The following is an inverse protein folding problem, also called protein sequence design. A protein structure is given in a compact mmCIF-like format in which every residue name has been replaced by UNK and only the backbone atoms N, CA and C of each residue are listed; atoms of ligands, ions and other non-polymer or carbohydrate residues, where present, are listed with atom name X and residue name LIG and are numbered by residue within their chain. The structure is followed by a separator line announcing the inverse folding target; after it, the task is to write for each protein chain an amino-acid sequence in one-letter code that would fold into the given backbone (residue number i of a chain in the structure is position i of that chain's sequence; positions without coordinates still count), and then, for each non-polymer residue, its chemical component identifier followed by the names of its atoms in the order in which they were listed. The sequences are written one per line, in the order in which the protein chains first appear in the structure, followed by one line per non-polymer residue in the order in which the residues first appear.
data_IF_830956301711
#
_entry.id   IF_830956301711
#
_cell.length_a   1.000
_cell.length_b   1.000
_cell.length_c   1.000
_cell.angle_alpha   90.00
_cell.angle_beta   90.00
_cell.angle_gamma   90.00
#
_symmetry.space_group_name_H-M   'P 1'
#
loop_
_entity.id
_entity.type
_entity.pdbx_description
1 polymer ?
#
# COMPACT_ATOMS: atom_id res chain seq x y z
N UNK A 1 -14.66 0.30 35.98
CA UNK A 1 -15.00 0.84 34.34
C UNK A 1 -14.77 -0.38 33.59
N UNK A 2 -15.95 -1.11 32.80
CA UNK A 2 -15.88 -2.20 31.64
C UNK A 2 -14.90 -1.62 30.99
N UNK A 3 -13.96 -2.00 30.83
CA UNK A 3 -12.81 -1.44 29.59
C UNK A 3 -13.60 -2.47 28.08
N UNK A 4 -14.20 -1.67 27.27
CA UNK A 4 -15.04 -2.33 25.84
C UNK A 4 -13.92 -2.60 25.37
N UNK A 5 -14.50 -4.22 24.98
CA UNK A 5 -13.20 -4.77 24.61
C UNK A 5 -12.32 -4.38 22.70
N UNK A 6 -11.99 -4.18 22.73
CA UNK A 6 -10.75 -3.12 21.31
C UNK A 6 -11.64 -4.33 20.33
N UNK A 7 -12.36 -3.64 18.60
CA UNK A 7 -12.95 -4.37 18.05
C UNK A 7 -12.42 -5.13 16.83
N UNK A 8 -10.90 -5.24 17.32
CA UNK A 8 -10.47 -5.83 16.43
C UNK A 8 -8.82 -6.03 17.40
N UNK A 9 -7.88 -7.23 17.15
CA UNK A 9 -7.03 -7.80 18.17
C UNK A 9 -5.72 -6.75 17.94
N UNK A 10 -4.94 -5.66 19.07
CA UNK A 10 -4.45 -4.62 19.27
C UNK A 10 -3.62 -5.27 20.53
N UNK A 11 -2.29 -5.16 19.74
CA UNK A 11 -1.20 -5.65 19.83
C UNK A 11 -0.45 -4.74 21.42
N UNK A 12 -0.61 -3.70 21.11
CA UNK A 12 -0.43 -2.46 21.61
C UNK A 12 -2.11 -1.28 22.29
N UNK A 13 -2.82 -1.76 23.21
CA UNK A 13 -4.03 -1.46 23.51
C UNK A 13 -3.49 0.14 24.34
N UNK A 14 -4.51 1.04 23.80
CA UNK A 14 -4.30 2.97 24.50
C UNK A 14 -3.18 3.25 22.91
N UNK A 15 -2.68 2.34 22.15
CA UNK A 15 -1.85 3.51 21.07
C UNK A 15 -2.31 2.87 19.33
N UNK A 16 -3.19 3.10 19.09
CA UNK A 16 -4.03 2.97 17.62
C UNK A 16 -2.91 2.92 16.40
N UNK A 17 -1.68 3.99 16.38
CA UNK A 17 -0.95 4.37 15.43
C UNK A 17 0.08 2.54 16.05
N UNK A 18 0.38 2.23 16.37
CA UNK A 18 1.84 1.18 16.86
C UNK A 18 0.36 0.21 16.47
N UNK A 19 -0.47 0.06 17.27
CA UNK A 19 -1.32 -1.54 16.78
C UNK A 19 -1.84 -1.66 15.20
N UNK A 20 -2.07 -0.40 15.08
CA UNK A 20 -2.34 -0.32 13.37
C UNK A 20 -1.11 -1.02 12.11
N UNK A 21 -0.08 -0.47 12.94
CA UNK A 21 1.17 -0.82 12.18
C UNK A 21 1.25 -2.36 12.54
N UNK A 22 1.34 -2.74 13.72
CA UNK A 22 1.47 -4.39 14.07
C UNK A 22 0.84 -5.42 13.68
N UNK A 23 -0.63 -4.71 13.40
CA UNK A 23 -1.67 -6.11 12.48
C UNK A 23 -1.54 -6.41 11.15
N UNK A 24 -0.74 -4.67 10.37
CA UNK A 24 -0.78 -4.93 9.40
C UNK A 24 0.10 -5.76 8.85
N UNK A 25 1.75 -5.91 9.96
CA UNK A 25 2.69 -6.81 9.55
C UNK A 25 2.04 -8.37 10.34
N UNK A 26 1.54 -8.51 11.16
CA UNK A 26 1.11 -9.96 11.36
C UNK A 26 -0.12 -10.09 10.09
N UNK A 27 -0.63 -9.62 9.31
CA UNK A 27 -1.58 -10.02 8.39
C UNK A 27 -0.34 -9.88 6.74
N UNK A 28 0.51 -9.57 7.17
CA UNK A 28 1.03 -10.16 5.84
C UNK A 28 2.14 -11.40 6.06
N UNK A 29 2.26 -11.98 6.91
CA UNK A 29 2.44 -13.41 7.59
C UNK A 29 2.18 -14.21 6.35
N UNK A 30 1.18 -14.05 6.39
CA UNK A 30 0.35 -15.01 5.27
C UNK A 30 0.95 -14.87 3.87
N UNK A 31 1.49 -13.57 2.95
CA UNK A 31 2.33 -13.70 2.42
C UNK A 31 3.80 -13.56 2.07
N UNK A 32 4.24 -14.05 3.58
CA UNK A 32 5.72 -14.19 3.84
C UNK A 32 6.76 -12.45 4.12
N UNK A 33 5.46 -11.81 4.83
CA UNK A 33 6.14 -10.34 4.90
C UNK A 33 7.24 -10.66 6.37
N UNK A 34 6.22 -10.84 7.48
CA UNK A 34 6.09 -11.35 8.29
C UNK A 34 6.51 -13.11 9.24
N UNK A 35 6.99 -12.94 10.61
CA UNK A 35 6.99 -14.27 11.47
C UNK A 35 6.23 -13.75 12.35
N UNK A 36 5.41 -14.69 13.36
CA UNK A 36 4.75 -14.06 14.56
C UNK A 36 5.98 -14.28 15.78
N UNK A 37 6.88 -15.18 15.83
CA UNK A 37 8.28 -14.93 16.46
C UNK A 37 9.22 -14.19 16.34
N UNK A 38 9.23 -13.15 15.45
CA UNK A 38 10.09 -12.26 15.04
C UNK A 38 9.26 -10.90 15.65
N UNK A 39 8.05 -10.89 15.43
CA UNK A 39 7.01 -9.76 15.68
C UNK A 39 6.78 -9.97 17.41
N UNK A 40 6.55 -11.09 17.92
CA UNK A 40 6.64 -10.79 19.18
C UNK A 40 8.26 -10.36 19.99
N UNK A 41 9.28 -10.50 19.15
CA UNK A 41 10.50 -10.27 19.73
C UNK A 41 10.00 -7.90 19.37
N UNK A 42 9.82 -8.01 18.67
CA UNK A 42 9.78 -6.49 18.52
C UNK A 42 8.67 -6.12 19.82
N UNK A 43 7.54 -6.47 19.82
CA UNK A 43 6.77 -6.16 20.57
C UNK A 43 7.79 -6.32 21.84
N UNK A 44 8.34 -6.97 22.52
CA UNK A 44 9.16 -7.27 23.69
C UNK A 44 10.16 -6.05 24.12
N UNK A 45 10.69 -5.71 22.63
CA UNK A 45 11.32 -4.81 22.91
C UNK A 45 10.77 -2.97 23.22
N UNK A 46 9.72 -3.66 22.95
CA UNK A 46 8.77 -2.21 22.94
C UNK A 46 8.36 -2.28 24.42
N UNK A 47 8.13 -3.58 24.81
CA UNK A 47 7.75 -3.11 26.09
C UNK A 47 8.15 -2.42 27.42
N UNK A 48 7.13 -1.22 27.66
CA UNK A 48 7.38 -0.31 29.02
C UNK A 48 7.88 0.81 28.19
N UNK A 49 8.05 1.24 26.53
CA UNK A 49 8.47 2.24 26.11
C UNK A 49 7.13 3.10 26.02
N UNK A 50 7.01 4.48 26.08
CA UNK A 50 5.97 5.56 25.69
C UNK A 50 5.31 4.98 24.52
N UNK A 51 4.12 5.19 24.38
CA UNK A 51 2.99 5.03 23.44
C UNK A 51 3.63 5.98 22.35
N UNK A 52 4.09 7.21 22.40
CA UNK A 52 4.23 8.05 21.49
C UNK A 52 5.86 7.77 20.98
N UNK A 53 6.94 7.11 21.38
CA UNK A 53 7.92 6.87 21.38
C UNK A 53 8.71 6.26 20.40
N UNK A 54 8.33 6.94 19.10
CA UNK A 54 8.36 6.40 17.69
C UNK A 54 10.01 5.98 17.69
N UNK A 55 11.28 7.00 18.36
CA UNK A 55 12.33 6.29 18.46
C UNK A 55 12.57 4.78 19.07
N UNK A 56 11.79 4.24 20.33
CA UNK A 56 11.70 3.09 20.23
C UNK A 56 11.16 2.19 19.66
N UNK A 57 10.30 2.55 18.76
CA UNK A 57 9.41 1.61 17.65
C UNK A 57 10.73 1.68 16.42
N UNK A 58 11.61 2.42 16.14
CA UNK A 58 12.44 2.45 14.95
C UNK A 58 13.60 1.73 15.58
N UNK A 59 14.01 1.32 16.79
CA UNK A 59 15.43 0.70 16.90
C UNK A 59 14.62 -0.35 17.26
N UNK A 60 13.57 -0.95 17.59
CA UNK A 60 13.05 -2.16 18.00
C UNK A 60 12.86 -2.82 16.64
N UNK A 61 12.15 -2.18 15.60
CA UNK A 61 11.99 -2.72 14.57
C UNK A 61 13.56 -3.19 13.36
N UNK A 62 14.79 -2.04 13.74
CA UNK A 62 15.25 -2.34 13.12
C UNK A 62 16.56 -2.68 13.56
N UNK A 63 16.48 -3.69 15.33
CA UNK A 63 17.28 -4.59 15.54
C UNK A 63 16.74 -6.01 15.31
N UNK A 64 15.79 -6.07 15.11
CA UNK A 64 15.12 -7.34 14.52
C UNK A 64 15.54 -7.43 13.36
N UNK A 65 15.18 -6.54 12.17
CA UNK A 65 15.31 -6.62 10.73
C UNK A 65 16.83 -7.07 10.59
N UNK A 66 17.92 -6.34 11.31
CA UNK A 66 19.34 -6.90 11.35
C UNK A 66 19.69 -8.26 11.67
N UNK A 67 18.98 -9.10 12.35
CA UNK A 67 18.68 -10.34 12.97
C UNK A 67 18.54 -10.90 12.06
N UNK A 68 17.41 -10.78 11.22
CA UNK A 68 16.61 -11.60 10.47
C UNK A 68 17.32 -10.88 8.57
N UNK A 69 18.17 -10.56 8.55
CA UNK A 69 19.15 -9.87 7.54
C UNK A 69 20.14 -11.45 7.75
N UNK A 70 20.80 -10.90 8.99
CA UNK A 70 21.94 -11.42 9.10
C UNK A 70 21.66 -13.41 9.16
N UNK A 71 20.56 -13.48 9.19
CA UNK A 71 19.77 -15.05 8.85
C UNK A 71 20.11 -15.26 7.70
N UNK A 72 19.09 -14.49 6.84
CA UNK A 72 19.23 -14.61 5.43
C UNK A 72 20.73 -14.74 4.49
N UNK A 73 21.93 -13.65 4.99
CA UNK A 73 23.07 -14.31 4.53
C UNK A 73 23.83 -14.89 4.64
N UNK A 74 23.82 -15.70 6.18
CA UNK A 74 23.86 -17.04 6.14
C UNK A 74 23.87 -18.30 5.17
N UNK A 75 22.31 -18.30 5.20
CA UNK A 75 21.17 -19.25 4.45
C UNK A 75 22.03 -18.81 2.98
N UNK A 76 22.30 -17.96 2.16
CA UNK A 76 22.57 -17.45 1.13
C UNK A 76 24.38 -18.13 1.12
N UNK A 77 25.17 -17.30 1.85
CA UNK A 77 26.05 -18.38 1.90
C UNK A 77 26.86 -19.51 1.82
N UNK A 78 25.36 -20.41 2.82
CA UNK A 78 25.32 -21.82 2.53
C UNK A 78 24.91 -22.21 1.34
N UNK A 79 24.13 -21.64 0.55
CA UNK A 79 23.26 -21.95 -1.03
C UNK A 79 22.03 -22.37 -0.85
N UNK A 80 21.61 -21.59 0.78
CA UNK A 80 19.95 -22.31 0.90
C UNK A 80 19.14 -20.88 0.26
N UNK A 81 18.88 -20.61 -1.07
CA UNK A 81 18.38 -19.44 -1.91
C UNK A 81 16.89 -19.31 -0.80
N UNK A 82 16.06 -20.15 -0.99
CA UNK A 82 14.73 -20.05 -0.39
C UNK A 82 14.61 -19.37 0.43
N UNK A 83 15.19 -20.23 1.77
CA UNK A 83 15.38 -19.63 3.46
C UNK A 83 16.13 -18.22 3.34
N UNK A 84 17.17 -17.98 2.56
CA UNK A 84 17.52 -16.56 2.27
C UNK A 84 16.56 -15.73 1.61
N UNK A 85 16.06 -16.05 0.66
CA UNK A 85 14.97 -15.05 -0.03
C UNK A 85 13.98 -14.81 0.43
N UNK A 86 13.48 -15.89 1.34
CA UNK A 86 12.49 -15.91 2.90
C UNK A 86 12.53 -14.82 3.82
N UNK A 87 13.50 -14.75 4.20
CA UNK A 87 14.44 -14.15 5.26
C UNK A 87 14.66 -12.50 4.68
N UNK A 88 15.08 -12.29 3.72
CA UNK A 88 15.49 -11.00 3.20
C UNK A 88 14.47 -10.27 2.80
N UNK A 89 13.08 -11.38 2.88
CA UNK A 89 11.79 -10.26 2.55
C UNK A 89 11.41 -10.00 3.79
N UNK A 90 11.08 -10.46 4.92
CA UNK A 90 10.70 -10.07 6.19
C UNK A 90 11.70 -9.18 6.37
N UNK A 91 13.25 -9.27 6.22
CA UNK A 91 13.88 -8.13 7.04
C UNK A 91 13.85 -6.84 6.03
N UNK A 92 13.27 -7.27 5.06
CA UNK A 92 12.88 -5.74 4.34
C UNK A 92 11.68 -4.75 4.94
N UNK A 93 10.58 -5.98 5.22
CA UNK A 93 9.23 -5.43 5.53
C UNK A 93 9.99 -4.84 7.24
N UNK A 94 11.00 -5.41 8.02
CA UNK A 94 10.74 -4.81 9.52
C UNK A 94 11.27 -3.56 8.90
N UNK A 95 12.62 -3.34 7.76
CA UNK A 95 13.19 -1.92 8.15
C UNK A 95 12.29 -0.69 7.42
N UNK A 96 11.73 -1.36 6.76
CA UNK A 96 10.65 0.07 6.41
C UNK A 96 9.59 0.16 7.37
N UNK A 97 9.04 -0.81 8.04
CA UNK A 97 8.04 -0.32 8.92
C UNK A 97 8.65 0.60 10.26
N UNK A 98 10.26 0.06 10.32
CA UNK A 98 10.88 1.08 11.30
C UNK A 98 11.03 2.44 10.82
N UNK A 99 11.33 2.80 10.21
CA UNK A 99 11.30 4.09 9.29
C UNK A 99 10.03 4.93 9.33
N UNK A 100 9.01 3.95 8.76
CA UNK A 100 7.37 4.76 8.72
C UNK A 100 7.24 5.65 9.78
N UNK A 101 7.50 5.46 10.57
CA UNK A 101 7.44 6.70 12.16
C UNK A 101 8.36 7.56 12.09
N UNK A 102 9.76 7.38 11.59
CA UNK A 102 10.42 8.26 12.20
C UNK A 102 10.31 9.57 11.19
N UNK A 103 10.37 10.89 12.12
CA UNK A 103 10.06 12.18 11.20
C UNK A 103 11.15 12.95 12.17
N UNK A 104 11.95 13.60 11.51
CA UNK A 104 12.04 13.83 10.12
C UNK A 104 12.46 12.75 9.57
N UNK A 105 12.85 12.39 8.28
CA UNK A 105 13.33 11.41 7.27
C UNK A 105 14.67 11.68 7.24
N UNK A 106 15.46 11.54 8.36
CA UNK A 106 17.06 11.61 8.71
C UNK A 106 17.78 10.94 7.70
N UNK A 107 19.20 11.28 7.84
CA UNK A 107 19.91 9.59 7.71
C UNK A 107 19.50 8.21 7.62
N UNK A 108 19.64 8.22 9.23
CA UNK A 108 19.13 6.63 9.65
C UNK A 108 18.14 6.02 8.99
N UNK A 109 16.90 6.98 9.08
CA UNK A 109 15.77 6.69 8.51
C UNK A 109 16.00 6.04 6.73
N UNK A 110 16.64 6.99 5.70
CA UNK A 110 16.73 6.96 4.72
C UNK A 110 17.97 5.63 4.43
N UNK A 111 18.48 5.68 5.26
CA UNK A 111 19.60 4.10 5.82
C UNK A 111 19.08 3.05 5.51
N UNK A 112 18.28 3.05 6.54
CA UNK A 112 17.38 1.79 7.08
C UNK A 112 16.58 1.38 5.50
N UNK A 113 15.47 2.39 5.56
CA UNK A 113 14.58 2.50 4.05
C UNK A 113 15.33 1.57 3.04
N UNK A 114 17.00 1.81 2.60
CA UNK A 114 17.44 1.30 1.32
C UNK A 114 17.96 0.25 1.44
N UNK A 115 18.12 -0.21 3.34
CA UNK A 115 18.52 -1.67 3.63
C UNK A 115 17.13 -2.52 3.36
N UNK A 116 16.69 -1.18 3.33
CA UNK A 116 14.78 -2.91 3.14
C UNK A 116 14.82 -3.00 1.69
N UNK A 117 14.98 -2.09 0.84
CA UNK A 117 14.92 -1.80 -0.25
C UNK A 117 16.12 -3.08 -1.14
N UNK A 118 17.18 -2.70 -0.53
CA UNK A 118 17.71 -3.79 -0.70
C UNK A 118 18.27 -5.38 -0.37
N UNK A 119 17.03 -5.60 0.76
CA UNK A 119 16.87 -7.00 0.77
C UNK A 119 15.85 -7.17 0.03
N UNK A 120 14.85 -6.61 -0.54
CA UNK A 120 13.92 -6.90 -1.76
C UNK A 120 14.19 -7.33 -2.97
N UNK A 121 15.17 -6.43 -3.41
CA UNK A 121 16.14 -6.81 -4.50
C UNK A 121 17.13 -8.11 -3.78
N UNK A 122 17.44 -8.40 -3.39
CA UNK A 122 17.88 -10.07 -3.00
C UNK A 122 16.37 -11.22 -2.90
N UNK A 123 15.67 -10.60 -2.54
CA UNK A 123 14.62 -11.44 -2.21
C UNK A 123 14.27 -11.92 -3.86
N UNK A 124 14.16 -10.83 -4.64
CA UNK A 124 13.92 -10.83 -6.01
C UNK A 124 14.57 -11.86 -7.17
N UNK A 125 16.06 -11.87 -6.54
CA UNK A 125 17.18 -12.63 -7.19
C UNK A 125 17.11 -14.01 -6.73
N UNK A 126 16.72 -14.04 -5.43
CA UNK A 126 17.14 -15.57 -4.92
C UNK A 126 15.52 -16.50 -4.73
N UNK A 127 13.87 -15.68 -4.82
CA UNK A 127 12.71 -16.15 -5.11
C UNK A 127 12.39 -17.08 -6.31
N UNK A 128 11.58 -18.02 -6.50
CA UNK A 128 11.26 -18.62 -8.01
C UNK A 128 9.90 -17.68 -8.61
N UNK A 129 9.88 -17.02 -7.87
CA UNK A 129 8.66 -15.82 -8.92
C UNK A 129 9.41 -14.73 -9.59
N UNK A 130 9.40 -14.92 -10.67
CA UNK A 130 9.73 -13.69 -11.81
C UNK A 130 9.48 -12.54 -10.87
N UNK A 131 10.54 -11.25 -10.79
CA UNK A 131 10.19 -10.14 -10.50
C UNK A 131 11.24 -9.28 -11.49
N UNK A 132 10.69 -8.48 -12.32
CA UNK A 132 11.92 -6.85 -12.38
C UNK A 132 12.00 -5.83 -11.84
N UNK A 133 12.83 -5.60 -11.66
CA UNK A 133 13.05 -3.83 -11.14
C UNK A 133 12.98 -3.39 -12.27
N UNK A 134 12.48 -2.13 -12.41
CA UNK A 134 11.56 -1.49 -13.60
C UNK A 134 11.40 -0.06 -12.68
N UNK A 135 11.72 1.02 -13.94
CA UNK A 135 11.82 1.98 -13.81
C UNK A 135 10.64 2.59 -15.02
N UNK A 136 9.88 3.51 -14.64
CA UNK A 136 8.16 3.61 -15.43
C UNK A 136 8.77 5.47 -15.83
N UNK A 137 9.33 5.76 -17.02
CA UNK A 137 9.14 7.33 -17.10
C UNK A 137 8.00 7.87 -17.37
N UNK A 138 7.79 9.22 -16.25
CA UNK A 138 6.84 10.14 -15.90
C UNK A 138 7.20 11.73 -16.26
N UNK A 139 7.16 11.91 -17.80
CA UNK A 139 7.94 12.97 -18.14
C UNK A 139 9.49 13.42 -18.11
N UNK A 140 10.14 13.79 -17.52
CA UNK A 140 11.18 14.03 -16.92
C UNK A 140 12.19 13.03 -15.85
N UNK A 141 10.87 12.54 -15.16
CA UNK A 141 10.59 12.23 -13.56
C UNK A 141 10.38 10.69 -14.05
N UNK A 142 10.79 9.51 -13.32
CA UNK A 142 10.82 8.42 -12.98
C UNK A 142 10.05 7.47 -11.73
N UNK A 143 9.58 6.98 -11.84
CA UNK A 143 8.75 5.98 -10.74
C UNK A 143 9.21 4.78 -10.58
N UNK A 144 9.85 4.31 -9.58
CA UNK A 144 10.28 2.96 -9.40
C UNK A 144 9.23 1.99 -8.76
N UNK A 145 9.41 1.07 -9.79
CA UNK A 145 8.33 -0.49 -9.64
C UNK A 145 9.25 -1.75 -9.65
N UNK A 146 7.79 -2.39 -9.41
CA UNK A 146 8.21 -4.30 -9.74
C UNK A 146 7.35 -4.60 -10.28
N UNK A 147 7.71 -5.19 -11.96
CA UNK A 147 7.15 -5.73 -12.54
C UNK A 147 6.99 -7.05 -12.03
N UNK A 148 6.19 -8.03 -11.65
CA UNK A 148 5.38 -9.22 -11.36
C UNK A 148 5.00 -10.24 -11.92
N UNK A 149 5.64 -11.64 -12.43
CA UNK A 149 5.09 -11.83 -13.79
C UNK A 149 4.11 -12.70 -13.53
N UNK A 150 3.28 -13.01 -13.83
CA UNK A 150 2.03 -13.99 -14.02
C UNK A 150 2.68 -15.14 -13.70
N UNK A 151 1.99 -16.34 -13.50
CA UNK A 151 2.39 -17.85 -13.46
C UNK A 151 1.47 -18.46 -14.20
N UNK A 152 2.05 -19.03 -15.36
CA UNK A 152 1.53 -19.82 -16.21
C UNK A 152 0.50 -19.67 -17.11
N UNK A 153 0.89 -18.35 -17.51
CA UNK A 153 -0.43 -17.12 -18.48
C UNK A 153 -1.09 -18.01 -19.62
N UNK A 154 -2.26 -18.14 -19.81
CA UNK A 154 -2.95 -18.49 -20.88
C UNK A 154 -3.65 -17.20 -21.19
N UNK A 155 -3.60 -16.60 -22.70
CA UNK A 155 -2.49 -16.84 -23.20
C UNK A 155 -0.95 -16.41 -22.66
N UNK A 156 -0.36 -16.20 -23.98
CA UNK A 156 0.84 -16.13 -23.97
C UNK A 156 1.34 -14.38 -23.12
N UNK A 157 0.56 -13.35 -23.77
CA UNK A 157 -0.02 -12.04 -23.07
C UNK A 157 -0.78 -12.41 -21.88
N UNK A 158 -0.62 -11.84 -20.83
CA UNK A 158 -1.18 -12.04 -19.50
C UNK A 158 -2.19 -10.84 -19.41
N UNK A 159 -3.34 -10.38 -18.79
CA UNK A 159 -3.48 -9.08 -18.11
C UNK A 159 -2.26 -8.61 -17.04
N UNK A 160 -2.48 -7.42 -16.57
CA UNK A 160 -1.56 -6.46 -15.79
C UNK A 160 -2.71 -6.05 -14.25
N UNK A 161 -2.32 -5.52 -12.86
CA UNK A 161 -2.66 -5.08 -12.71
C UNK A 161 -1.74 -4.20 -12.02
N UNK A 162 -1.84 -2.64 -12.31
CA UNK A 162 -1.26 -2.01 -11.74
C UNK A 162 -1.58 -1.54 -10.53
N UNK A 163 -0.60 -1.77 -9.51
CA UNK A 163 -0.73 -1.43 -7.92
C UNK A 163 -0.16 0.06 -7.41
N UNK A 164 -0.75 0.61 -6.77
CA UNK A 164 -0.38 1.63 -6.13
C UNK A 164 -0.29 2.07 -5.08
N UNK A 165 -0.10 2.55 -4.19
CA UNK A 165 -0.12 2.68 -2.55
C UNK A 165 -0.82 3.98 -1.86
N UNK A 166 -0.48 3.95 -0.27
CA UNK A 166 -1.40 5.36 -0.09
C UNK A 166 -0.36 6.09 0.16
N UNK A 167 -0.71 6.78 1.73
CA UNK A 167 -0.31 7.89 2.38
C UNK A 167 1.53 7.33 2.37
N UNK A 168 1.77 6.16 3.12
CA UNK A 168 2.85 5.91 3.75
C UNK A 168 3.44 4.64 3.76
N UNK A 169 2.63 4.03 2.31
CA UNK A 169 3.62 2.44 2.39
C UNK A 169 4.35 2.52 0.94
N UNK A 170 5.05 1.52 0.98
CA UNK A 170 5.98 1.46 -0.29
C UNK A 170 5.31 0.53 -1.25
N UNK A 171 5.83 -0.26 -2.49
CA UNK A 171 5.79 -1.42 -3.38
C UNK A 171 6.43 -2.58 -2.57
N UNK A 172 7.48 -2.63 -1.95
CA UNK A 172 7.70 -3.91 -1.19
C UNK A 172 6.91 -4.26 -0.35
N UNK A 173 5.72 -3.45 0.61
CA UNK A 173 5.00 -3.78 1.51
C UNK A 173 3.70 -4.30 0.83
N UNK A 174 3.42 -3.60 -0.48
CA UNK A 174 2.40 -3.72 -1.63
C UNK A 174 2.46 -5.22 -1.80
N UNK A 175 3.77 -5.74 -2.25
CA UNK A 175 3.96 -6.80 -2.42
C UNK A 175 3.68 -8.06 -1.22
N UNK A 176 3.87 -7.77 -0.42
CA UNK A 176 3.24 -8.85 0.40
C UNK A 176 1.79 -8.44 1.49
N UNK A 177 1.54 -7.92 0.12
CA UNK A 177 -0.45 -7.70 0.21
C UNK A 177 -1.10 -8.31 -0.51
N UNK A 178 -0.51 -9.76 -0.92
CA UNK A 178 -1.28 -10.34 -1.79
C UNK A 178 -0.52 -10.70 -3.46
N UNK A 179 0.15 -10.04 -3.50
CA UNK A 179 0.90 -9.68 -5.16
C UNK A 179 0.86 -11.60 -5.53
N UNK A 180 1.47 -12.12 -4.75
CA UNK A 180 2.15 -14.03 -5.02
C UNK A 180 0.30 -14.46 -5.88
N UNK A 181 -0.77 -14.35 -4.41
CA UNK A 181 -2.13 -14.96 -5.15
C UNK A 181 -2.70 -14.00 -6.35
N UNK A 182 -2.31 -12.94 -6.85
CA UNK A 182 -2.67 -12.35 -8.13
C UNK A 182 -2.27 -13.06 -9.27
N UNK A 183 -0.81 -13.29 -9.22
CA UNK A 183 0.08 -13.59 -10.20
C UNK A 183 -0.36 -15.58 -10.32
N UNK A 184 -0.57 -15.91 -9.03
CA UNK A 184 -1.39 -17.88 -9.39
C UNK A 184 -2.63 -17.73 -10.48
N UNK A 185 -3.19 -16.62 -10.51
CA UNK A 185 -4.27 -16.55 -11.00
C UNK A 185 -3.89 -15.86 -13.04
N UNK A 186 -3.11 -15.75 -13.02
CA UNK A 186 -2.50 -15.68 -14.14
C UNK A 186 -2.52 -14.33 -14.57
N UNK A 187 -2.61 -13.49 -13.73
CA UNK A 187 -2.42 -11.37 -13.80
C UNK A 187 -1.37 -11.40 -13.20
N UNK A 188 -0.27 -10.74 -14.48
CA UNK A 188 0.55 -10.23 -13.65
C UNK A 188 0.51 -9.27 -12.87
N UNK A 189 1.42 -8.24 -11.90
CA UNK A 189 1.16 -7.15 -11.31
C UNK A 189 2.22 -6.14 -11.18
N UNK A 190 2.22 -5.31 -12.30
CA UNK A 190 3.07 -3.53 -11.82
C UNK A 190 2.85 -2.59 -10.34
N UNK A 191 3.64 -3.09 -9.78
CA UNK A 191 3.70 -2.57 -8.02
C UNK A 191 4.48 -1.49 -8.15
N UNK A 192 4.39 -0.63 -7.69
CA UNK A 192 4.39 0.98 -7.90
C UNK A 192 4.76 1.84 -6.82
N UNK A 193 5.74 2.45 -6.64
CA UNK A 193 5.74 3.48 -6.36
C UNK A 193 5.83 5.18 -6.98
N UNK A 194 4.44 5.62 -6.29
CA UNK A 194 3.83 6.66 -7.22
C UNK A 194 4.18 7.56 -6.47
N UNK A 195 4.19 9.21 -7.10
CA UNK A 195 4.82 10.38 -6.66
C UNK A 195 4.20 10.50 -5.07
N UNK A 196 5.16 10.82 -4.06
CA UNK A 196 4.77 10.99 -2.55
C UNK A 196 5.00 9.55 -2.46
N UNK A 197 5.49 8.07 -2.48
CA UNK A 197 5.33 7.56 -1.72
C UNK A 197 6.85 6.30 -2.53
N UNK A 198 7.22 5.59 -1.03
CA UNK A 198 8.63 4.77 -1.58
C UNK A 198 9.80 5.30 -1.61
N UNK A 199 10.34 4.98 -2.84
CA UNK A 199 11.72 5.96 -3.68
C UNK A 199 11.57 6.81 -4.21
N UNK A 200 10.36 7.26 -4.44
CA UNK A 200 10.02 8.06 -5.48
C UNK A 200 10.18 9.67 -4.48
N UNK A 201 9.67 9.39 -3.58
CA UNK A 201 9.71 10.93 -2.49
C UNK A 201 10.92 10.87 -1.71
N UNK A 202 11.95 9.70 -1.77
CA UNK A 202 12.86 9.55 -0.56
C UNK A 202 14.46 9.95 -1.31
N UNK A 203 14.40 9.23 -2.48
CA UNK A 203 15.46 9.35 -3.47
C UNK A 203 15.27 10.23 -4.66
N UNK A 204 14.40 10.62 -4.83
CA UNK A 204 13.82 11.26 -6.51
C UNK A 204 13.13 12.41 -5.80
N UNK A 205 12.57 13.26 -4.88
CA UNK A 205 12.03 14.27 -4.52
C UNK A 205 10.53 14.27 -5.14
N UNK A 206 10.40 13.13 -5.38
CA UNK A 206 8.96 13.25 -6.56
C UNK A 206 7.64 13.55 -5.57
N UNK A 207 7.47 14.53 -5.38
CA UNK A 207 6.56 14.89 -4.46
C UNK A 207 4.94 14.29 -4.44
N UNK A 208 3.68 14.35 -3.73
CA UNK A 208 2.12 13.89 -3.53
C UNK A 208 1.76 14.73 -4.83
N UNK A 209 1.01 14.56 -6.04
CA UNK A 209 0.47 15.06 -6.54
C UNK A 209 -1.02 15.10 -6.94
N UNK A 210 -2.08 15.67 -7.14
CA UNK A 210 -3.54 15.93 -6.72
C UNK A 210 -4.03 14.63 -8.61
N UNK A 211 -3.13 15.31 -9.59
CA UNK A 211 -3.34 14.41 -10.87
C UNK A 211 -3.08 13.30 -11.28
N UNK A 212 -3.11 12.49 -10.04
CA UNK A 212 -2.68 11.25 -10.52
C UNK A 212 -2.55 10.40 -11.43
N UNK A 213 -3.79 10.68 -12.21
CA UNK A 213 -3.88 10.36 -13.82
C UNK A 213 -2.53 10.00 -14.56
N UNK A 214 -2.09 10.89 -14.43
CA UNK A 214 -0.41 11.33 -14.89
C UNK A 214 0.73 10.07 -14.97
N UNK A 215 0.62 9.60 -13.31
CA UNK A 215 1.05 8.31 -12.80
C UNK A 215 0.74 6.96 -13.03
N UNK A 216 -0.67 6.86 -13.81
CA UNK A 216 -1.46 5.71 -14.31
C UNK A 216 -1.32 5.81 -16.06
N UNK A 217 -1.82 7.09 -16.56
CA UNK A 217 -0.72 7.00 -17.91
C UNK A 217 0.46 6.74 -18.10
N UNK A 218 1.50 6.73 -17.80
CA UNK A 218 2.85 6.73 -17.61
C UNK A 218 2.89 5.15 -17.25
N UNK A 219 2.53 4.52 -16.60
CA UNK A 219 2.30 2.84 -16.16
C UNK A 219 1.41 2.31 -17.78
N UNK A 220 0.86 2.87 -17.91
CA UNK A 220 -0.06 2.54 -19.60
C UNK A 220 0.58 2.21 -20.39
N UNK A 221 1.63 3.40 -20.63
CA UNK A 221 2.68 3.55 -21.72
C UNK A 221 3.66 2.80 -22.01
N UNK A 222 4.22 2.19 -20.39
CA UNK A 222 5.13 1.06 -20.36
C UNK A 222 4.57 0.10 -20.36
N UNK A 223 3.24 -0.30 -19.74
CA UNK A 223 2.96 -1.66 -20.48
C UNK A 223 2.46 -1.81 -21.89
N UNK A 224 2.50 -0.87 -22.34
CA UNK A 224 1.70 -0.99 -24.28
C UNK A 224 2.81 -1.66 -24.89
N UNK A 225 4.14 -1.41 -24.28
CA UNK A 225 5.33 -1.81 -25.06
C UNK A 225 5.83 -3.40 -24.61
N UNK A 226 5.47 -3.97 -24.35
CA UNK A 226 5.74 -5.40 -23.42
C UNK A 226 4.61 -6.48 -24.50
N UNK A 227 5.71 -7.40 -24.56
CA UNK A 227 4.54 -8.51 -25.59
C UNK A 227 3.95 -9.42 -24.67
N UNK A 228 4.45 -9.45 -23.51
CA UNK A 228 3.72 -10.25 -22.14
C UNK A 228 3.28 -10.11 -21.91
N UNK A 229 2.22 -8.86 -22.16
CA UNK A 229 1.10 -7.99 -21.49
C UNK A 229 -0.05 -8.07 -22.50
N UNK A 230 -1.13 -8.05 -21.92
CA UNK A 230 -2.65 -8.01 -22.60
C UNK A 230 -2.89 -6.23 -21.98
N UNK A 231 -1.95 -5.47 -22.73
CA UNK A 231 -2.57 -4.01 -22.67
C UNK A 231 -4.37 -3.59 -22.68
N UNK A 232 -5.26 -4.16 -23.49
CA UNK A 232 -6.34 -4.24 -23.27
C UNK A 232 -6.80 -4.65 -22.08
N UNK A 233 -6.41 -5.52 -21.17
CA UNK A 233 -6.61 -6.08 -20.00
C UNK A 233 -6.18 -5.81 -18.61
N UNK A 234 -5.70 -4.27 -18.48
CA UNK A 234 -4.92 -3.71 -17.48
C UNK A 234 -5.98 -3.30 -16.58
N UNK A 235 -5.48 -3.75 -15.19
CA UNK A 235 -6.73 -3.38 -14.01
C UNK A 235 -5.78 -1.94 -13.45
N UNK A 236 -6.79 -1.35 -12.39
CA UNK A 236 -5.96 -0.32 -11.02
C UNK A 236 -6.21 -0.33 -10.11
N UNK A 237 -5.48 -0.87 -9.29
CA UNK A 237 -6.05 -0.41 -7.35
C UNK A 237 -4.85 0.01 -6.42
N UNK A 238 -5.69 0.80 -6.13
CA UNK A 238 -4.71 1.45 -5.03
C UNK A 238 -5.44 1.71 -3.34
N UNK A 239 -4.84 1.39 -2.41
CA UNK A 239 -5.11 1.68 -0.95
C UNK A 239 -5.23 2.59 -0.35
N UNK A 240 -6.47 2.72 0.48
CA UNK A 240 -6.02 3.78 1.60
C UNK A 240 -6.02 5.35 0.91
N UNK A 241 -5.24 6.65 0.78
CA UNK A 241 -5.47 7.26 0.07
C UNK A 241 -5.16 7.01 -1.30
N UNK A 242 -4.96 5.96 -1.98
CA UNK A 242 -5.07 5.00 -3.28
C UNK A 242 -6.30 4.74 -3.50
N UNK A 243 -7.38 5.15 -2.40
CA UNK A 243 -8.97 4.82 -2.76
C UNK A 243 -9.26 6.86 -3.47
N UNK A 244 -8.22 6.90 -3.58
CA UNK A 244 -8.39 8.71 -4.92
C UNK A 244 -8.06 8.47 -5.41
N UNK A 245 -6.81 7.96 -5.73
CA UNK A 245 -5.66 7.70 -6.77
C UNK A 245 -6.32 6.99 -8.11
N UNK A 246 -6.78 5.48 -7.60
CA UNK A 246 -7.20 4.40 -8.30
C UNK A 246 -8.28 4.75 -9.22
N UNK A 247 -9.62 5.29 -8.48
CA UNK A 247 -10.85 5.81 -9.31
C UNK A 247 -10.38 7.26 -10.28
N UNK A 248 -9.66 8.12 -9.44
CA UNK A 248 -8.88 8.72 -10.42
C UNK A 248 -8.44 8.51 -12.00
N UNK A 249 -6.99 7.44 -11.83
CA UNK A 249 -6.81 7.06 -12.61
C UNK A 249 -7.91 6.42 -13.64
N UNK A 250 -8.80 5.80 -13.50
CA UNK A 250 -9.44 4.68 -14.12
C UNK A 250 -10.41 6.12 -14.81
N UNK A 251 -10.76 7.15 -14.25
CA UNK A 251 -11.71 8.03 -14.62
C UNK A 251 -11.24 9.07 -15.63
N UNK A 252 -10.05 9.77 -15.80
CA UNK A 252 -9.09 10.02 -16.98
C UNK A 252 -8.05 9.25 -17.70
N UNK A 253 -8.03 8.07 -17.55
CA UNK A 253 -7.13 7.26 -18.22
C UNK A 253 -7.99 6.43 -18.44
N UNK A 254 -8.73 6.13 -20.05
CA UNK A 254 -9.77 5.48 -20.19
C UNK A 254 -9.21 3.96 -20.69
N UNK A 255 -7.90 3.88 -20.47
CA UNK A 255 -7.02 2.03 -21.33
C UNK A 255 -7.53 1.48 -20.11
N UNK A 256 -7.54 2.05 -18.89
CA UNK A 256 -7.76 1.02 -17.97
C UNK A 256 -8.99 0.05 -17.74
N UNK A 257 -9.09 -1.10 -18.39
CA UNK A 257 -10.21 -2.21 -18.34
C UNK A 257 -11.35 -2.34 -16.78
N UNK A 258 -10.64 -2.51 -15.69
CA UNK A 258 -11.24 -2.53 -14.42
C UNK A 258 -10.50 -1.59 -13.18
N UNK A 259 -11.22 -1.02 -12.68
CA UNK A 259 -10.94 -0.42 -11.13
C UNK A 259 -10.96 -0.81 -9.72
N UNK A 260 -10.13 -0.97 -9.06
CA UNK A 260 -10.63 -0.69 -7.39
C UNK A 260 -10.00 0.11 -6.58
N UNK A 261 -10.90 0.55 -5.81
CA UNK A 261 -10.72 1.25 -5.00
C UNK A 261 -10.24 0.78 -3.32
N UNK A 262 -9.44 0.38 -2.45
CA UNK A 262 -9.16 -0.18 -1.51
C UNK A 262 -9.39 0.96 -0.32
N UNK A 263 -10.40 1.45 0.23
CA UNK A 263 -10.50 1.92 1.39
C UNK A 263 -10.78 3.72 0.26
N UNK A 264 -12.05 3.53 0.29
CA UNK A 264 -12.40 4.53 -0.80
C UNK A 264 -12.74 6.21 0.04
N UNK A 265 -12.16 7.40 -0.63
CA UNK A 265 -11.63 8.96 -0.39
C UNK A 265 -12.33 9.66 -1.30
N UNK A 266 -13.29 10.51 -0.56
CA UNK A 266 -14.32 11.08 -1.47
C UNK A 266 -13.69 12.82 -1.62
N UNK A 267 -13.29 13.12 -0.50
CA UNK A 267 -13.02 14.78 -0.41
C UNK A 267 -11.62 14.68 0.98
N UNK A 268 -10.44 13.88 0.16
CA UNK A 268 -9.32 14.26 1.10
C UNK A 268 -9.20 15.63 2.00
N UNK A 269 -9.50 16.30 1.13
CA UNK A 269 -9.10 18.25 1.94
C UNK A 269 -9.59 18.12 2.96
N UNK A 270 -11.55 17.83 2.98
CA UNK A 270 -12.05 17.63 4.43
C UNK A 270 -11.83 17.15 5.10
N UNK A 271 -10.59 16.06 5.01
CA UNK A 271 -10.41 14.38 5.86
C UNK A 271 -9.54 15.38 6.20
N UNK A 272 -8.12 16.29 6.07
CA UNK A 272 -7.40 17.11 6.29
C UNK A 272 -7.37 17.96 7.37
N UNK A 273 -8.90 18.99 6.56
CA UNK A 273 -8.59 19.97 7.54
C UNK A 273 -9.46 19.68 8.71
N UNK A 274 -10.30 18.20 9.23
CA UNK A 274 -10.64 17.64 10.60
C UNK A 274 -10.22 17.00 10.93
N UNK A 275 -8.36 16.54 11.02
CA UNK A 275 -7.80 15.92 11.51
C UNK A 275 -6.87 17.46 11.90
N UNK A 276 -6.53 18.06 11.12
CA UNK A 276 -5.82 19.45 11.41
C UNK A 276 -6.51 20.39 12.74
N UNK A 277 -7.50 20.53 12.49
CA UNK A 277 -8.72 21.06 13.11
C UNK A 277 -8.48 20.53 14.51
N UNK A 278 -8.79 19.01 14.79
CA UNK A 278 -9.01 18.44 15.95
C UNK A 278 -6.87 18.05 16.45
N UNK A 279 -5.85 18.94 15.97
CA UNK A 279 -5.08 19.13 16.11
C UNK A 279 -4.26 17.74 16.49
N UNK A 280 -4.77 16.94 15.02
CA UNK A 280 -3.78 15.65 15.02
C UNK A 280 -4.49 14.07 16.35
N UNK A 281 -5.80 14.73 17.26
CA UNK A 281 -6.10 14.07 18.01
C UNK A 281 -7.14 13.10 17.46
N UNK A 282 -7.01 12.01 16.14
CA UNK A 282 -7.83 11.08 15.59
C UNK A 282 -6.69 9.77 15.43
N UNK A 283 -7.50 9.05 15.09
CA UNK A 283 -6.98 7.94 14.58
C UNK A 283 -6.05 7.71 13.09
N UNK A 284 -4.76 8.13 13.37
CA UNK A 284 -3.76 8.31 12.08
C UNK A 284 -2.96 7.24 12.23
N UNK A 285 -2.57 6.75 11.35
CA UNK A 285 -1.46 5.10 10.95
C UNK A 285 -0.02 5.85 10.48
N UNK A 286 0.31 7.27 10.47
CA UNK A 286 1.30 8.35 10.37
C UNK A 286 1.38 9.12 11.48
N UNK A 287 2.59 9.83 11.96
CA UNK A 287 2.33 11.26 12.62
C UNK A 287 1.79 12.43 11.79
N UNK A 288 0.94 13.22 11.93
CA UNK A 288 0.58 13.82 11.16
C UNK A 288 1.17 14.86 10.68
N UNK A 289 2.17 15.32 10.99
CA UNK A 289 2.96 16.35 9.92
C UNK A 289 3.80 15.77 8.79
N UNK A 290 3.45 14.37 8.76
CA UNK A 290 4.30 13.71 7.49
C UNK A 290 3.38 13.71 6.29
N UNK A 291 2.26 14.64 6.28
CA UNK A 291 1.39 15.53 5.05
C UNK A 291 2.49 16.02 4.53
N UNK A 292 3.37 17.38 5.29
CA UNK A 292 3.99 18.23 5.00
C UNK A 292 5.04 18.21 4.10
N UNK A 293 5.71 16.65 4.72
CA UNK A 293 6.81 16.15 3.89
C UNK A 293 6.49 15.64 2.26
N UNK A 294 4.96 15.06 2.48
CA UNK A 294 4.72 14.13 0.82
C UNK A 294 4.45 15.31 -0.37
N UNK A 295 3.84 16.37 0.13
CA UNK A 295 3.72 17.24 -0.35
C UNK A 295 5.05 18.62 -0.62
N UNK A 296 5.63 18.16 0.32
CA UNK A 296 6.91 19.04 -0.33
C UNK A 296 6.70 20.62 0.21
N UNK A 297 5.97 20.43 1.39
CA UNK A 297 5.47 22.06 1.81
C UNK A 297 5.70 22.63 3.59
N UNK A 298 6.42 23.51 3.65
CA UNK A 298 7.10 23.78 5.32
C UNK A 298 5.70 24.01 6.50
N UNK A 299 4.19 24.67 6.02
CA UNK A 299 3.53 24.68 6.95
C UNK A 299 2.18 23.86 6.60
N UNK A 300 1.32 23.94 7.55
CA UNK A 300 0.09 22.73 7.23
C UNK A 300 -1.12 23.72 6.79
N UNK A 301 -1.20 24.87 6.69
CA UNK A 301 -1.62 26.05 5.80
C UNK A 301 -1.52 25.88 4.31
N UNK A 302 -0.08 25.23 3.79
CA UNK A 302 0.51 25.01 2.87
C UNK A 302 -0.30 24.00 2.39
N UNK A 303 -0.22 22.46 3.29
CA UNK A 303 -0.70 21.58 2.88
C UNK A 303 -1.29 21.60 2.54
N UNK A 304 -2.47 22.49 3.40
CA UNK A 304 -3.96 22.44 3.63
C UNK A 304 -4.61 23.33 1.93
N UNK A 305 -3.83 24.16 1.39
CA UNK A 305 -3.98 24.59 0.30
C UNK A 305 -3.70 23.47 -0.95
N UNK A 306 -2.82 22.91 -0.80
CA UNK A 306 -1.90 21.82 -1.82
C UNK A 306 -3.32 20.54 -1.88
N UNK A 307 -4.12 20.46 -0.53
CA UNK A 307 -4.94 19.60 -0.61
C UNK A 307 -6.07 20.05 -1.54
N UNK A 308 -6.54 21.47 -2.08
CA UNK A 308 -7.75 21.69 -2.06
C UNK A 308 -8.28 21.13 -3.52
N UNK A 309 -7.23 20.28 -4.35
CA UNK A 309 -7.84 19.62 -5.12
C UNK A 309 -8.12 18.11 -5.13
N UNK A 310 -7.86 17.60 -3.95
CA UNK A 310 -7.88 16.05 -3.97
C UNK A 310 -9.29 15.57 -3.83
N UNK A 311 -10.24 16.20 -4.60
CA UNK A 311 -11.40 15.73 -4.38
C UNK A 311 -12.03 14.98 -6.07
N UNK A 312 -12.95 13.88 -5.83
CA UNK A 312 -13.60 13.11 -6.76
C UNK A 312 -14.49 13.88 -7.34
N UNK A 313 -15.21 14.54 -7.01
CA UNK A 313 -16.67 15.30 -7.48
C UNK A 313 -15.91 16.01 -9.47
N UNK A 314 -16.94 15.96 -9.88
CA UNK A 314 -16.63 16.04 -10.97
C UNK A 314 -15.77 15.09 -11.80
N UNK A 315 -14.94 14.57 -11.40
CA UNK A 315 -13.99 13.03 -11.87
C UNK A 315 -14.57 12.32 -12.05
N UNK A 316 -14.53 11.38 -11.08
CA UNK A 316 -15.37 9.90 -11.20
C UNK A 316 -16.63 9.43 -11.75
N UNK A 317 -17.28 10.86 -12.08
CA UNK A 317 -18.52 10.91 -13.07
C UNK A 317 -18.19 9.89 -14.55
N UNK A 318 -16.64 10.36 -14.88
CA UNK A 318 -16.30 10.40 -16.00
C UNK A 318 -15.44 8.65 -16.43
N UNK A 319 -15.91 7.78 -15.37
CA UNK A 319 -15.26 6.27 -15.52
C UNK A 319 -16.39 5.98 -16.03
N UNK A 320 -15.66 4.44 -16.70
CA UNK A 320 -16.43 3.89 -17.68
C UNK A 320 -16.02 2.16 -17.69
N UNK A 321 -14.98 1.94 -16.86
CA UNK A 321 -14.38 0.49 -16.75
C UNK A 321 -15.15 0.00 -15.44
N UNK A 322 -15.40 -1.15 -15.43
CA UNK A 322 -16.19 -1.64 -14.15
C UNK A 322 -15.01 -1.66 -12.80
N UNK A 323 -16.05 -1.26 -11.64
CA UNK A 323 -15.93 -0.79 -10.11
C UNK A 323 -15.94 -0.85 -9.22
N UNK A 324 -14.81 -1.73 -7.84
CA UNK A 324 -15.23 -2.17 -6.92
C UNK A 324 -14.83 -1.43 -5.90
N UNK A 325 -15.58 -1.12 -5.31
CA UNK A 325 -15.13 -0.29 -3.33
C UNK A 325 -15.26 -0.93 -2.63
N UNK A 326 -13.91 -1.40 -2.04
CA UNK A 326 -13.64 -2.10 -0.73
C UNK A 326 -13.62 -1.06 0.75
N UNK A 327 -14.19 -1.63 1.62
CA UNK A 327 -14.30 -0.43 2.60
C UNK A 327 -14.93 -1.26 3.67
N UNK A 328 -14.04 -0.67 4.90
CA UNK A 328 -14.58 -1.15 6.19
C UNK A 328 -16.05 -0.32 6.93
N UNK A 329 -16.51 -1.14 7.79
CA UNK A 329 -17.61 -0.57 8.17
C UNK A 329 -17.77 0.71 9.62
N UNK A 330 -16.44 0.17 9.86
CA UNK A 330 -15.84 0.72 11.18
C UNK A 330 -14.38 2.03 10.94
N UNK A 331 -14.07 2.14 9.62
CA UNK A 331 -13.40 2.83 9.82
C UNK A 331 -13.15 3.89 10.20
N UNK A 332 -12.07 4.34 11.04
CA UNK A 332 -11.93 5.60 12.25
C UNK A 332 -11.08 6.66 11.14
N UNK A 333 -10.53 6.05 9.76
CA UNK A 333 -9.26 6.72 8.86
C UNK A 333 -10.32 7.60 8.19
N UNK A 334 -11.02 7.14 7.22
CA UNK A 334 -12.32 7.49 6.04
C UNK A 334 -13.50 6.87 6.61
N UNK A 335 -14.09 7.92 6.43
CA UNK A 335 -16.13 7.64 6.87
C UNK A 335 -16.53 6.79 5.58
N UNK A 336 -17.33 6.08 6.10
CA UNK A 336 -18.24 4.89 5.69
C UNK A 336 -18.78 5.63 3.89
N UNK A 337 -19.40 7.53 4.80
CA UNK A 337 -20.29 7.91 4.15
C UNK A 337 -19.33 8.40 2.57
N UNK A 338 -18.10 8.76 2.54
CA UNK A 338 -17.12 8.60 1.85
C UNK A 338 -16.97 7.74 0.68
N UNK A 339 -17.06 6.46 1.01
CA UNK A 339 -17.18 5.62 0.46
C UNK A 339 -19.12 5.51 -0.30
N UNK A 340 -19.76 5.47 0.09
CA UNK A 340 -21.23 5.83 -0.56
C UNK A 340 -21.36 6.77 -1.26
N UNK A 341 -20.81 8.13 -0.90
CA UNK A 341 -20.36 9.34 -1.64
C UNK A 341 -19.91 8.77 -3.39
N UNK A 342 -18.51 8.16 -3.24
CA UNK A 342 -17.96 7.69 -3.85
C UNK A 342 -18.67 6.93 -4.94
N UNK A 343 -19.52 5.78 -4.40
CA UNK A 343 -20.19 4.99 -5.15
C UNK A 343 -21.59 5.48 -5.98
N UNK A 344 -22.11 6.28 -5.28
CA UNK A 344 -23.19 7.15 -5.97
C UNK A 344 -22.90 8.01 -6.74
N UNK A 345 -21.83 8.61 -7.15
CA UNK A 345 -21.09 9.41 -8.02
C UNK A 345 -20.88 8.65 -9.07
N UNK A 346 -19.88 7.76 -8.83
CA UNK A 346 -19.32 7.09 -10.03
C UNK A 346 -20.55 7.12 -11.47
N UNK A 347 -19.24 6.94 -12.42
CA UNK A 347 -20.04 6.86 -13.67
C UNK A 347 -20.31 5.89 -14.23
N UNK A 348 -19.50 4.73 -13.76
CA UNK A 348 -19.35 3.12 -14.22
C UNK A 348 -20.56 2.82 -13.72
N UNK A 349 -21.21 2.00 -14.78
CA UNK A 349 -22.40 1.29 -14.90
C UNK A 349 -22.38 -0.36 -13.95
N UNK A 350 -21.51 -0.78 -14.44
CA UNK A 350 -20.76 -1.73 -13.22
C UNK A 350 -20.03 -1.74 -11.95
N UNK A 351 -20.61 -1.23 -11.04
CA UNK A 351 -20.05 -0.96 -9.75
C UNK A 351 -20.59 -1.36 -8.83
N UNK A 352 -19.66 -1.95 -7.72
CA UNK A 352 -20.17 -2.98 -6.23
C UNK A 352 -19.11 -1.75 -5.51
N UNK A 353 -19.83 -1.51 -4.18
CA UNK A 353 -19.71 -1.16 -2.98
C UNK A 353 -19.35 -2.81 -2.06
N UNK A 354 -18.34 -3.04 -1.60
CA UNK A 354 -18.47 -3.90 -0.69
C UNK A 354 -17.69 -3.53 0.68
N UNK A 355 -18.94 -3.65 1.57
CA UNK A 355 -18.51 -2.65 2.91
C UNK A 355 -18.36 -4.47 3.60
N UNK A 356 -17.15 -4.34 4.75
CA UNK A 356 -16.97 -5.45 5.54
C UNK A 356 -17.59 -4.97 6.61
N UNK A 357 -18.12 -5.68 7.18
CA UNK A 357 -18.68 -5.33 9.09
C UNK A 357 -17.59 -5.75 10.03
N UNK A 358 -17.94 -5.86 11.23
CA UNK A 358 -17.50 -6.09 12.43
C UNK A 358 -17.61 -7.73 12.74
N UNK A 359 -18.69 -8.48 12.07
CA UNK A 359 -19.41 -9.59 12.68
C UNK A 359 -18.68 -10.49 11.13
N UNK A 360 -18.35 -9.91 10.26
CA UNK A 360 -17.45 -11.13 9.38
C UNK A 360 -15.98 -10.85 9.47
N UNK A 361 -15.53 -9.47 9.95
CA UNK A 361 -14.08 -9.05 10.19
C UNK A 361 -13.68 -8.20 8.76
N UNK A 362 -12.53 -7.52 8.66
CA UNK A 362 -12.43 -6.83 8.02
C UNK A 362 -12.89 -5.35 7.92
N UNK A 363 -13.36 -5.36 9.22
CA UNK A 363 -14.04 -3.58 9.49
C UNK A 363 -13.59 -2.39 9.52
N UNK A 364 -11.65 -2.64 9.98
CA UNK A 364 -11.30 -1.45 9.47
C UNK A 364 -10.55 -1.05 8.69
N UNK A 365 -9.70 0.44 8.77
CA UNK A 365 -9.54 0.60 7.98
C UNK A 365 -8.12 0.23 6.40
N UNK A 366 -8.68 -0.23 5.37
CA UNK A 366 -8.19 -0.78 4.33
C UNK A 366 -7.89 -2.45 4.82
N UNK A 367 -9.08 -3.24 5.51
CA UNK A 367 -9.31 -4.41 5.67
C UNK A 367 -8.61 -5.07 6.52
N UNK A 368 -7.29 -4.11 7.45
CA UNK A 368 -6.29 -4.47 8.44
C UNK A 368 -6.12 -6.05 9.55
N UNK A 369 -7.48 -5.67 9.68
CA UNK A 369 -7.91 -6.72 11.25
C UNK A 369 -8.19 -7.95 10.46
N UNK A 370 -8.44 -8.19 8.66
CA UNK A 370 -9.04 -9.66 7.81
C UNK A 370 -7.85 -9.22 6.78
N UNK A 371 -6.99 -8.89 6.57
CA UNK A 371 -6.71 -9.27 5.12
C UNK A 371 -6.71 -9.98 3.96
N UNK A 372 -6.60 -11.33 4.62
CA UNK A 372 -6.64 -12.40 3.52
C UNK A 372 -8.15 -12.69 3.24
N UNK A 373 -9.37 -11.83 3.73
CA UNK A 373 -10.42 -11.74 2.94
C UNK A 373 -10.75 -10.60 2.26
N UNK A 374 -10.02 -9.95 2.21
CA UNK A 374 -10.10 -8.64 1.18
C UNK A 374 -9.15 -8.82 0.30
N UNK A 375 -8.25 -9.56 0.05
CA UNK A 375 -7.05 -9.58 -0.72
C UNK A 375 -7.88 -10.85 -1.66
N UNK A 376 -8.56 -12.05 -1.06
CA UNK A 376 -8.88 -12.81 -2.09
C UNK A 376 -10.49 -12.42 -3.23
N UNK A 377 -11.13 -11.48 -2.09
CA UNK A 377 -12.47 -11.20 -2.91
C UNK A 377 -12.02 -9.74 -4.38
N UNK A 378 -11.29 -8.88 -3.73
CA UNK A 378 -10.58 -8.12 -4.76
C UNK A 378 -9.79 -9.08 -6.09
N UNK A 379 -8.82 -9.91 -5.93
CA UNK A 379 -8.32 -10.93 -6.36
C UNK A 379 -9.44 -11.96 -7.34
N UNK A 380 -10.51 -12.33 -6.80
CA UNK A 380 -11.19 -13.09 -7.67
C UNK A 380 -11.86 -12.07 -8.44
N UNK A 381 -12.09 -10.96 -8.37
CA UNK A 381 -12.45 -9.99 -8.43
C UNK A 381 -12.32 -9.70 -10.20
N UNK A 382 -10.68 -9.62 -9.49
CA UNK A 382 -9.99 -9.28 -10.91
C UNK A 382 -9.94 -9.97 -11.83
N UNK A 383 -9.85 -11.35 -11.39
CA UNK A 383 -10.11 -12.68 -12.70
C UNK A 383 -11.64 -12.86 -12.95
N UNK A 384 -12.39 -12.15 -12.67
CA UNK A 384 -13.97 -12.48 -13.04
C UNK A 384 -13.73 -11.16 -14.35
N UNK A 385 -13.33 -10.05 -13.91
CA UNK A 385 -13.44 -8.71 -15.07
C UNK A 385 -12.09 -8.76 -15.71
N UNK A 386 -10.83 -9.86 -15.57
CA UNK A 386 -9.70 -9.52 -16.61
C UNK A 386 -9.34 -10.75 -17.18
N UNK A 387 -9.72 -11.85 -17.00
CA UNK A 387 -9.89 -13.15 -17.79
C UNK A 387 -11.33 -13.44 -18.57
N UNK A 388 -12.25 -13.90 -17.53
CA UNK A 388 -12.93 -14.17 -17.96
C UNK A 388 -14.29 -13.62 -18.34
N UNK A 389 -14.11 -12.11 -18.48
CA UNK A 389 -15.32 -11.24 -19.00
C UNK A 389 -14.90 -11.07 -20.91
#
# INVERSE_FOLDING_TARGET
MTTKEPPYFMYFPGNYRWSAAFINMMGSAAYGGSDIGELHKIGTLLKGAAPEDDGAWFDACVKVADGVRGHAEKFEATGHRFSAAAAYLRACHYYQMAERFRTPKDEKALAAFKTGVDCFHKHAALTDVKIEIVEVLMGEESLPGYFVHAQNPKPKSAPCVVFFDGLDVTKEIQFVRGVTDLIKRGISCLVMDGPGTGEAIRFRGNVLRHDYEVAGSACMDWLEKRDDVDAKKVGVVAISLGGYYAPRIASMEPRFAACIAWGAIWDYYGTWKKRIDANFKTSLSVPGHHIMWILGVNSLDEALKKLEPYKLDGVVQKMRCPFLICHGAEDEQISLADAQALYNASGSKDKTLRVFTAEEGGSQHCQRDYLTLVVAEMWDWFEDKLLRA
#
